data_IF_795918237965
#
_entry.id   IF_795918237965
#
_cell.length_a   1.000
_cell.length_b   1.000
_cell.length_c   1.000
_cell.angle_alpha   90.00
_cell.angle_beta   90.00
_cell.angle_gamma   90.00
#
_symmetry.space_group_name_H-M   'P 1'
#
loop_
_entity.id
_entity.type
_entity.pdbx_description
1 polymer ?
#
# COMPACT_ATOMS: atom_id res chain seq x y z
N UNK A 1 17.67 -20.77 6.15
CA UNK A 1 17.61 -20.09 5.06
C UNK A 1 16.85 -18.50 4.86
N UNK A 2 17.28 -17.41 4.88
CA UNK A 2 16.43 -16.51 4.22
C UNK A 2 16.84 -16.64 2.70
N UNK A 3 15.47 -15.68 2.32
CA UNK A 3 15.75 -15.09 0.90
C UNK A 3 14.67 -14.52 0.32
N UNK A 4 15.16 -14.17 -0.79
CA UNK A 4 14.09 -13.12 -1.43
C UNK A 4 13.29 -13.40 -2.79
N UNK A 5 12.17 -13.11 -3.36
CA UNK A 5 11.33 -13.46 -4.18
C UNK A 5 11.89 -12.43 -5.29
N UNK A 6 12.25 -12.76 -6.50
CA UNK A 6 12.64 -11.71 -7.84
C UNK A 6 11.75 -12.79 -8.95
N UNK A 7 10.48 -12.07 -9.02
CA UNK A 7 9.41 -12.82 -9.94
C UNK A 7 9.46 -13.83 -9.94
N UNK A 8 9.31 -14.94 -10.63
CA UNK A 8 9.33 -16.37 -10.45
C UNK A 8 10.51 -17.54 -9.31
N UNK A 9 11.47 -16.22 -9.49
CA UNK A 9 12.49 -16.72 -8.86
C UNK A 9 12.80 -16.72 -7.31
N UNK A 10 12.98 -17.66 -6.25
CA UNK A 10 13.55 -17.62 -5.04
C UNK A 10 15.07 -17.32 -5.18
N UNK A 11 15.75 -16.41 -4.23
CA UNK A 11 16.79 -15.95 -4.23
C UNK A 11 17.36 -16.21 -3.08
N UNK A 12 18.06 -17.04 -2.73
CA UNK A 12 18.26 -17.55 -1.15
C UNK A 12 19.78 -16.40 -0.63
N UNK A 13 19.95 -15.73 0.57
CA UNK A 13 20.85 -14.79 1.65
C UNK A 13 22.07 -15.68 2.01
N UNK A 14 21.27 -16.21 2.25
CA UNK A 14 21.66 -17.63 3.23
C UNK A 14 22.51 -18.36 2.21
N UNK A 15 23.62 -18.96 2.48
CA UNK A 15 23.51 -21.04 1.81
C UNK A 15 23.47 -21.92 2.75
N UNK A 16 22.65 -22.73 1.87
CA UNK A 16 22.11 -24.13 1.80
C UNK A 16 23.00 -24.69 2.66
N UNK A 17 22.18 -25.39 3.78
CA UNK A 17 23.44 -26.18 4.82
C UNK A 17 23.66 -27.62 4.06
N UNK A 18 25.48 -27.90 4.37
CA UNK A 18 25.67 -29.27 3.63
C UNK A 18 24.49 -30.47 3.55
N UNK A 19 23.86 -30.54 4.32
CA UNK A 19 23.25 -31.55 4.70
C UNK A 19 21.45 -31.78 3.57
N UNK A 20 21.74 -30.96 3.11
CA UNK A 20 20.59 -31.29 2.29
C UNK A 20 21.38 -32.13 0.58
N UNK A 21 20.70 -32.77 -0.22
CA UNK A 21 21.11 -33.22 -1.24
C UNK A 21 19.96 -33.02 -2.02
N UNK A 22 20.86 -33.09 -3.83
CA UNK A 22 19.69 -33.24 -4.85
C UNK A 22 18.80 -34.07 -4.66
N UNK A 23 17.21 -34.18 -5.12
CA UNK A 23 15.95 -35.16 -4.56
C UNK A 23 15.33 -34.74 -3.13
N UNK A 24 15.95 -34.32 -2.42
CA UNK A 24 15.43 -34.39 -1.28
C UNK A 24 14.30 -33.38 -0.70
N UNK A 25 13.09 -33.56 -0.60
CA UNK A 25 11.81 -32.70 -0.31
C UNK A 25 12.14 -31.67 0.52
N UNK A 26 12.24 -30.71 0.11
CA UNK A 26 11.81 -29.28 0.94
C UNK A 26 10.75 -28.76 1.28
N UNK A 27 9.97 -27.91 2.35
CA UNK A 27 9.05 -27.08 2.53
C UNK A 27 9.16 -25.93 2.29
N UNK A 28 8.49 -25.36 1.95
CA UNK A 28 9.11 -23.95 1.64
C UNK A 28 7.68 -22.89 2.25
N UNK A 29 7.74 -22.25 2.97
CA UNK A 29 6.97 -21.42 4.04
C UNK A 29 7.14 -19.41 3.35
N UNK A 30 6.59 -19.40 2.80
CA UNK A 30 6.31 -17.69 2.46
C UNK A 30 5.92 -16.65 3.22
N UNK A 31 6.09 -16.18 4.25
CA UNK A 31 5.88 -15.22 4.93
C UNK A 31 5.53 -13.84 3.66
N UNK A 32 5.02 -12.85 3.56
CA UNK A 32 4.44 -12.14 3.72
C UNK A 32 5.27 -10.33 4.56
N UNK A 33 6.51 -9.71 4.12
CA UNK A 33 6.61 -9.07 5.26
C UNK A 33 5.78 -7.90 4.59
N UNK A 34 4.81 -7.05 6.19
CA UNK A 34 3.87 -5.99 6.31
C UNK A 34 5.00 -4.81 5.39
N UNK A 35 4.44 -4.48 4.13
CA UNK A 35 4.92 -2.93 4.06
C UNK A 35 4.02 -2.14 5.10
N UNK A 36 4.70 -0.84 5.27
CA UNK A 36 4.69 -0.18 6.52
C UNK A 36 3.44 0.91 5.83
N UNK A 37 2.66 0.83 6.37
CA UNK A 37 1.11 2.05 5.71
C UNK A 37 1.99 3.08 5.03
N UNK A 38 2.00 3.08 3.75
CA UNK A 38 2.67 4.84 3.41
C UNK A 38 1.58 5.81 3.77
N UNK A 39 2.12 5.99 4.50
CA UNK A 39 1.06 7.85 4.87
C UNK A 39 1.79 8.78 4.01
N UNK A 40 0.77 8.70 3.24
CA UNK A 40 0.82 10.23 1.98
C UNK A 40 0.58 11.47 3.10
N UNK A 41 1.32 12.47 2.81
CA UNK A 41 1.41 14.06 3.54
C UNK A 41 -0.29 14.68 2.78
N UNK A 42 -1.66 14.60 3.70
CA UNK A 42 -2.58 15.02 3.54
C UNK A 42 -2.32 16.88 4.08
N UNK A 43 -3.03 17.70 3.46
CA UNK A 43 -3.36 18.59 4.31
C UNK A 43 -4.58 19.02 4.18
N UNK A 44 -5.14 19.53 5.37
CA UNK A 44 -6.43 19.60 5.57
C UNK A 44 -6.91 21.13 4.75
N UNK A 45 -7.80 20.20 3.71
CA UNK A 45 -9.31 21.51 3.08
C UNK A 45 -9.67 22.43 3.79
N UNK A 46 -9.31 23.98 3.97
CA UNK A 46 -9.34 24.79 5.20
C UNK A 46 -10.64 25.17 3.78
N UNK A 47 -12.15 24.40 4.33
CA UNK A 47 -13.35 24.90 3.56
C UNK A 47 -13.58 25.52 4.55
N UNK A 48 -14.35 27.22 4.26
CA UNK A 48 -14.50 28.13 5.28
C UNK A 48 -15.85 27.43 5.41
N UNK A 49 -16.92 27.95 6.97
CA UNK A 49 -17.95 27.22 7.01
C UNK A 49 -19.03 27.86 5.68
N UNK A 50 -18.79 29.31 5.36
CA UNK A 50 -20.18 29.54 4.57
C UNK A 50 -19.91 28.86 3.41
N UNK A 51 -19.40 28.27 2.94
CA UNK A 51 -19.12 27.30 1.67
C UNK A 51 -20.19 25.59 1.92
N UNK A 52 -19.74 25.37 3.25
CA UNK A 52 -20.75 24.46 3.34
C UNK A 52 -22.30 24.54 3.43
N UNK A 53 -22.71 25.68 3.38
CA UNK A 53 -23.93 25.59 3.14
C UNK A 53 -24.17 25.51 1.01
N UNK A 54 -24.72 24.88 0.86
CA UNK A 54 -25.31 24.81 -0.59
C UNK A 54 -26.00 25.34 -0.94
N UNK A 55 -27.06 25.96 0.08
CA UNK A 55 -27.85 26.79 -0.51
C UNK A 55 -27.50 28.08 -0.89
N UNK A 56 -26.57 28.51 -0.37
CA UNK A 56 -25.65 30.14 -0.41
C UNK A 56 -25.19 29.53 -2.16
N UNK A 57 -24.28 28.56 -2.69
CA UNK A 57 -23.23 28.24 -3.30
C UNK A 57 -24.52 28.31 -4.73
N UNK A 58 -25.68 27.67 -4.42
CA UNK A 58 -26.69 27.47 -5.97
C UNK A 58 -27.58 28.36 -5.97
N UNK A 59 -27.66 29.36 -4.89
CA UNK A 59 -28.75 30.88 -4.93
C UNK A 59 -28.41 31.33 -6.42
N UNK A 60 -29.45 30.91 -7.41
CA UNK A 60 -29.27 31.42 -8.82
C UNK A 60 -29.83 32.68 -7.96
N UNK A 61 -28.86 34.10 -8.49
CA UNK A 61 -29.22 35.51 -8.38
C UNK A 61 -30.60 35.80 -9.34
N UNK A 62 -31.95 35.64 -8.10
CA UNK A 62 -33.44 35.98 -8.54
C UNK A 62 -33.92 37.11 -8.80
N UNK A 63 -32.77 37.96 -9.13
CA UNK A 63 -32.92 39.31 -9.47
C UNK A 63 -32.63 39.61 -11.25
N UNK A 64 -33.16 39.00 -11.97
CA UNK A 64 -33.84 39.20 -12.99
C UNK A 64 -35.39 39.05 -13.49
N UNK A 65 -35.94 40.04 -13.24
CA UNK A 65 -37.48 39.84 -13.72
C UNK A 65 -37.84 41.58 -13.26
#
# INVERSE_FOLDING_TARGET
MKGYIKGKNIILLESIPDNFKEGDRVDISIDPLPESDYSFPTFELGIKDEYLDREKIYESNKDIL
#
